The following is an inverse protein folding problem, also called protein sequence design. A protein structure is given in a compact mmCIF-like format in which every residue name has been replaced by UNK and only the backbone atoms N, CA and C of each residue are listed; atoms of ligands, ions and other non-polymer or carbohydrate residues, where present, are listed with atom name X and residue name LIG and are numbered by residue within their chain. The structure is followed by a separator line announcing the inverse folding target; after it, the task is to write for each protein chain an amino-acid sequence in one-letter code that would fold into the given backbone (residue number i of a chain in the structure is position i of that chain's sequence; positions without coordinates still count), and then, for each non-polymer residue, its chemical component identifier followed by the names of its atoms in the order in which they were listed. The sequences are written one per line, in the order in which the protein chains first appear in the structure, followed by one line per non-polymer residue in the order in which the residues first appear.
data_IF_500519962261
#
_entry.id   IF_500519962261
#
_cell.length_a   1.000
_cell.length_b   1.000
_cell.length_c   1.000
_cell.angle_alpha   90.00
_cell.angle_beta   90.00
_cell.angle_gamma   90.00
#
_symmetry.space_group_name_H-M   'P 1'
#
loop_
_entity.id
_entity.type
_entity.pdbx_description
1 polymer ?
#
# COMPACT_ATOMS: atom_id res chain seq x y z
N UNK A 1 8.78 -22.97 -26.59
CA UNK A 1 8.99 -21.79 -26.27
C UNK A 1 7.84 -21.51 -25.34
N UNK A 2 7.67 -22.26 -24.00
CA UNK A 2 6.07 -21.99 -22.50
C UNK A 2 6.59 -20.42 -22.26
N UNK A 3 6.24 -19.78 -22.54
CA UNK A 3 5.89 -18.57 -21.76
C UNK A 3 5.58 -18.40 -20.61
N UNK A 4 6.09 -19.25 -19.41
CA UNK A 4 5.63 -19.36 -18.26
C UNK A 4 4.95 -18.09 -17.21
N UNK A 5 3.69 -18.47 -17.70
CA UNK A 5 2.52 -16.62 -16.91
C UNK A 5 3.09 -16.36 -15.41
N UNK A 6 3.78 -15.72 -15.31
CA UNK A 6 4.22 -15.39 -14.55
C UNK A 6 3.32 -14.29 -13.83
N UNK A 7 2.87 -15.40 -12.71
CA UNK A 7 1.71 -15.27 -11.66
C UNK A 7 2.26 -14.09 -11.04
N UNK A 8 1.50 -12.92 -10.40
CA UNK A 8 1.56 -11.62 -9.91
C UNK A 8 1.00 -12.15 -8.19
N UNK A 9 1.81 -12.82 -7.40
CA UNK A 9 0.90 -13.01 -5.97
C UNK A 9 1.21 -11.70 -4.81
N UNK A 10 -0.13 -11.15 -4.87
CA UNK A 10 -0.58 -9.72 -3.87
C UNK A 10 -0.15 -9.86 -2.66
N UNK A 11 -0.07 -11.10 -2.24
CA UNK A 11 0.39 -11.36 -0.58
C UNK A 11 2.54 -11.49 -0.61
N UNK A 12 2.73 -11.67 -1.89
CA UNK A 12 4.40 -11.57 -1.70
C UNK A 12 5.06 -10.08 -2.14
N UNK A 13 5.39 -8.65 -1.51
CA UNK A 13 6.37 -7.69 -2.09
C UNK A 13 7.13 -7.90 -3.02
N UNK A 14 7.29 -8.18 -4.37
CA UNK A 14 8.26 -8.59 -5.40
C UNK A 14 9.02 -6.80 -5.41
N UNK A 15 10.39 -6.77 -4.85
CA UNK A 15 11.16 -5.46 -4.72
C UNK A 15 11.26 -5.90 -6.19
N UNK A 16 11.54 -4.43 -7.11
CA UNK A 16 12.51 -4.16 -7.96
C UNK A 16 13.44 -3.48 -7.26
N UNK A 17 15.16 -3.82 -7.97
CA UNK A 17 16.47 -3.28 -7.04
C UNK A 17 16.43 -1.88 -6.92
N UNK A 18 15.72 -1.31 -7.76
CA UNK A 18 15.59 0.21 -7.47
C UNK A 18 14.54 0.31 -6.74
N UNK A 19 13.69 -0.23 -6.36
CA UNK A 19 13.24 0.81 -5.41
C UNK A 19 13.49 -0.24 -3.50
N UNK A 20 14.30 -1.31 -3.74
CA UNK A 20 14.84 -1.60 -2.93
C UNK A 20 16.56 -0.73 -2.44
N UNK A 21 17.26 -0.64 -3.18
CA UNK A 21 18.18 0.90 -3.01
C UNK A 21 17.50 2.22 -2.44
N UNK A 22 16.41 2.37 -2.82
CA UNK A 22 15.54 4.24 -2.52
C UNK A 22 15.00 3.35 -0.67
N UNK A 23 14.71 2.26 -0.49
CA UNK A 23 13.88 2.14 0.79
C UNK A 23 15.53 2.09 1.64
N UNK A 24 15.99 0.92 1.28
CA UNK A 24 17.39 0.54 2.22
C UNK A 24 18.64 2.20 2.25
N UNK A 25 18.38 3.27 1.12
CA UNK A 25 18.79 4.37 1.44
C UNK A 25 18.16 5.17 2.61
N UNK A 26 16.89 5.18 2.26
CA UNK A 26 15.60 6.16 3.20
C UNK A 26 16.16 5.26 4.73
N UNK A 27 16.66 4.34 5.02
CA UNK A 27 16.32 3.54 6.39
C UNK A 27 17.67 3.73 6.75
N UNK A 28 18.95 3.67 5.99
CA UNK A 28 20.05 4.37 6.44
C UNK A 28 20.29 5.84 6.58
N UNK A 29 19.46 7.26 5.71
CA UNK A 29 19.59 8.00 6.18
C UNK A 29 18.85 8.47 7.67
N UNK A 30 18.10 7.66 7.92
CA UNK A 30 17.29 8.05 9.02
C UNK A 30 17.86 7.47 10.38
N UNK A 31 18.72 6.33 10.30
CA UNK A 31 19.68 5.85 11.15
C UNK A 31 20.91 6.94 11.34
N UNK A 32 21.20 7.45 10.40
CA UNK A 32 22.64 8.38 10.07
C UNK A 32 21.67 9.83 10.84
N UNK A 33 20.84 10.19 10.69
CA UNK A 33 20.33 11.31 11.22
C UNK A 33 20.45 11.57 12.33
N UNK A 34 19.50 10.17 12.90
CA UNK A 34 19.66 9.51 14.82
C UNK A 34 20.53 9.40 15.38
N UNK A 35 21.89 9.04 14.91
CA UNK A 35 23.43 8.79 15.00
C UNK A 35 24.08 10.37 15.29
N UNK A 36 23.68 11.01 14.22
CA UNK A 36 23.97 11.77 14.15
C UNK A 36 23.95 13.36 15.27
N UNK A 37 22.23 13.33 15.73
CA UNK A 37 22.00 14.08 16.44
C UNK A 37 21.84 14.06 17.65
N UNK A 38 21.49 12.76 17.91
CA UNK A 38 21.70 11.73 19.34
C UNK A 38 23.11 11.58 20.43
N UNK A 39 24.03 11.16 19.47
CA UNK A 39 25.03 10.66 19.94
C UNK A 39 26.50 11.35 18.81
N UNK A 40 26.52 12.20 18.36
CA UNK A 40 27.49 12.36 17.10
C UNK A 40 28.84 11.63 17.04
N UNK A 41 28.55 10.43 17.28
CA UNK A 41 29.44 9.15 16.85
C UNK A 41 29.00 8.42 15.77
N UNK A 42 30.37 7.79 15.36
CA UNK A 42 30.00 7.06 14.17
C UNK A 42 29.43 5.35 14.82
N UNK A 43 29.98 5.61 16.07
CA UNK A 43 29.71 4.42 16.85
C UNK A 43 28.51 3.75 17.02
N UNK A 44 27.49 4.67 17.06
CA UNK A 44 25.98 4.43 17.13
C UNK A 44 25.30 3.96 15.83
N UNK A 45 25.97 4.00 14.99
CA UNK A 45 24.97 3.31 13.65
C UNK A 45 25.02 2.00 13.74
N UNK A 46 25.95 1.06 14.55
CA UNK A 46 25.73 -0.56 14.81
C UNK A 46 24.36 -0.62 15.30
N UNK A 47 24.29 -0.16 16.45
CA UNK A 47 22.88 -0.62 17.52
C UNK A 47 21.76 -0.15 16.81
N UNK A 48 22.22 1.28 16.44
CA UNK A 48 20.73 1.50 15.25
C UNK A 48 20.24 0.46 14.30
N UNK A 49 20.91 0.14 13.52
CA UNK A 49 21.12 -0.52 12.26
C UNK A 49 19.78 -1.99 12.88
N UNK A 50 19.47 -2.05 13.46
CA UNK A 50 18.24 -3.13 14.23
C UNK A 50 17.19 -2.32 14.17
N UNK A 51 17.19 -1.03 14.34
CA UNK A 51 16.16 -0.10 14.24
C UNK A 51 15.54 0.08 12.98
N UNK A 52 16.75 0.43 11.70
CA UNK A 52 16.85 0.38 10.55
C UNK A 52 15.87 -0.88 9.89
N UNK A 53 16.83 -1.84 10.40
CA UNK A 53 15.79 -3.14 9.62
C UNK A 53 14.43 -3.39 10.48
N UNK A 54 14.13 -2.87 11.33
CA UNK A 54 12.64 -3.45 11.45
C UNK A 54 12.01 -1.99 10.67
N UNK A 55 12.42 -0.79 10.39
CA UNK A 55 11.83 0.00 9.55
C UNK A 55 11.24 -0.44 8.26
N UNK A 56 12.81 -0.94 7.67
CA UNK A 56 12.74 -1.76 6.46
C UNK A 56 11.59 -2.45 6.12
N UNK A 57 11.15 -3.41 7.06
CA UNK A 57 10.54 -4.48 7.57
C UNK A 57 9.40 -3.95 6.93
N UNK A 58 8.74 -2.76 7.74
CA UNK A 58 7.30 -1.91 8.10
C UNK A 58 6.92 -1.27 6.22
N UNK A 59 7.87 -0.91 5.68
CA UNK A 59 7.84 -0.19 4.82
C UNK A 59 7.51 -1.14 3.48
N UNK A 60 8.33 -2.50 3.67
CA UNK A 60 8.07 -3.50 3.00
C UNK A 60 6.22 -3.51 3.17
N UNK A 61 5.72 -4.05 4.22
CA UNK A 61 4.13 -4.15 4.52
C UNK A 61 3.54 -3.34 3.91
N UNK A 62 3.92 -1.94 4.00
CA UNK A 62 3.22 -0.76 3.18
C UNK A 62 2.93 -0.75 1.93
N UNK A 63 4.19 -1.27 1.27
CA UNK A 63 4.18 -0.71 -0.38
C UNK A 63 2.85 -2.46 -0.66
N UNK A 64 3.07 -3.61 -0.11
CA UNK A 64 2.15 -4.55 -0.45
C UNK A 64 0.36 -4.04 -0.19
N UNK A 65 0.66 -3.18 0.80
CA UNK A 65 -0.98 -2.34 0.79
C UNK A 65 -1.40 -1.25 0.13
N UNK A 66 -0.56 -0.51 -0.28
CA UNK A 66 -0.59 0.27 -1.74
C UNK A 66 -1.14 -0.49 -2.68
N UNK A 67 -0.43 -0.60 -3.31
CA UNK A 67 -0.25 -2.23 -4.75
C UNK A 67 -1.60 -2.51 -4.64
N UNK A 68 -1.65 -3.13 -3.07
CA UNK A 68 -3.59 -3.49 -3.43
C UNK A 68 -4.80 -2.45 -3.34
N UNK A 69 -4.33 -1.30 -2.36
CA UNK A 69 -4.88 -0.16 -2.87
C UNK A 69 -5.06 0.24 -4.17
N UNK A 70 -4.63 -0.18 -5.22
CA UNK A 70 -4.39 0.26 -6.53
C UNK A 70 -5.03 -0.63 -7.12
N UNK A 71 -4.80 -1.52 -7.07
CA UNK A 71 -5.61 -2.76 -7.64
C UNK A 71 -7.16 -2.30 -7.36
N UNK A 72 -7.51 -2.46 -6.16
CA UNK A 72 -8.90 -2.24 -5.42
C UNK A 72 -9.75 -0.91 -6.17
N UNK A 73 -9.29 0.14 -6.00
CA UNK A 73 -9.38 1.16 -6.80
C UNK A 73 -9.39 1.58 -8.57
N UNK A 74 -8.70 0.41 -9.32
CA UNK A 74 -8.61 0.30 -10.51
C UNK A 74 -9.78 -0.53 -10.73
N UNK A 75 -9.75 -1.71 -10.16
CA UNK A 75 -11.01 -2.62 -10.53
C UNK A 75 -11.91 -2.27 -9.79
N UNK A 76 -12.26 -1.38 -9.11
CA UNK A 76 -13.68 -0.10 -9.19
C UNK A 76 -14.30 0.12 -10.64
N UNK A 77 -13.30 0.94 -11.59
CA UNK A 77 -13.31 1.53 -12.56
C UNK A 77 -13.48 0.57 -13.82
N UNK A 78 -13.05 -0.81 -13.66
CA UNK A 78 -13.35 -2.29 -14.61
C UNK A 78 -14.58 -2.52 -14.05
N UNK A 79 -15.03 -2.84 -13.13
CA UNK A 79 -16.08 -3.47 -13.22
C UNK A 79 -17.36 -2.51 -13.41
N UNK A 80 -17.49 -1.17 -13.32
CA UNK A 80 -18.16 0.02 -13.82
C UNK A 80 -18.18 -0.12 -15.03
N UNK A 81 -17.10 -0.39 -15.57
CA UNK A 81 -16.90 -0.19 -17.21
C UNK A 81 -17.76 -1.63 -17.48
N UNK A 82 -17.38 -2.73 -17.38
CA UNK A 82 -18.10 -4.21 -17.31
C UNK A 82 -19.62 -4.00 -17.27
N UNK A 83 -20.29 -3.84 -16.44
CA UNK A 83 -21.88 -3.34 -15.85
C UNK A 83 -22.21 -2.21 -16.96
N UNK A 84 -21.42 -1.12 -17.56
CA UNK A 84 -22.27 -0.43 -18.48
C UNK A 84 -22.47 -0.61 -19.68
N UNK A 85 -21.05 -1.81 -20.10
CA UNK A 85 -20.77 -2.98 -21.66
C UNK A 85 -22.12 -3.97 -21.04
N UNK A 86 -22.02 -4.62 -20.06
CA UNK A 86 -23.58 -5.26 -19.95
C UNK A 86 -24.87 -4.56 -19.93
N UNK A 87 -25.04 -3.47 -19.60
CA UNK A 87 -26.57 -3.02 -20.15
C UNK A 87 -26.52 -2.20 -21.69
N UNK A 88 -25.51 -2.02 -22.20
CA UNK A 88 -25.40 -2.23 -23.97
C UNK A 88 -25.80 -3.26 -24.59
N UNK A 89 -25.79 -4.64 -23.48
CA UNK A 89 -26.44 -5.80 -24.21
C UNK A 89 -25.00 -6.80 -24.74
N UNK A 90 -23.53 -6.66 -24.48
CA UNK A 90 -22.78 -7.13 -24.39
C UNK A 90 -22.91 -8.71 -23.74
N UNK A 91 -22.41 -9.89 -24.49
CA UNK A 91 -22.24 -10.54 -23.83
C UNK A 91 -21.21 -10.34 -22.73
N UNK A 92 -21.22 -11.34 -21.33
CA UNK A 92 -20.47 -10.87 -19.90
C UNK A 92 -18.59 -11.23 -20.48
N UNK A 93 -18.31 -12.41 -21.46
CA UNK A 93 -16.87 -12.61 -21.56
C UNK A 93 -16.64 -11.54 -22.39
N UNK A 94 -16.82 -10.77 -23.08
CA UNK A 94 -16.87 -9.94 -23.98
C UNK A 94 -16.98 -8.41 -23.45
N UNK A 95 -17.58 -8.60 -22.09
CA UNK A 95 -17.78 -7.11 -20.96
C UNK A 95 -16.50 -6.99 -20.40
N UNK A 96 -15.79 -8.15 -19.81
CA UNK A 96 -14.54 -7.87 -19.46
C UNK A 96 -13.20 -7.95 -20.31
N UNK A 97 -13.48 -8.47 -21.44
CA UNK A 97 -12.67 -8.28 -22.77
C UNK A 97 -12.48 -6.59 -23.00
N UNK A 98 -13.44 -5.80 -23.46
CA UNK A 98 -13.84 -4.91 -23.52
C UNK A 98 -13.08 -3.95 -22.74
N UNK A 99 -13.69 -3.97 -21.20
CA UNK A 99 -12.82 -3.17 -19.99
C UNK A 99 -11.57 -3.43 -20.07
N UNK A 100 -10.90 -4.12 -20.52
CA UNK A 100 -9.31 -4.39 -20.51
C UNK A 100 -9.15 -2.63 -21.86
N UNK A 101 -9.28 -2.47 -22.35
CA UNK A 101 -9.43 -1.47 -23.45
C UNK A 101 -9.18 -0.05 -23.24
N UNK A 102 -10.50 -0.10 -22.18
CA UNK A 102 -11.30 1.21 -20.89
C UNK A 102 -9.84 1.33 -20.16
N UNK A 103 -9.14 0.17 -19.30
CA UNK A 103 -8.19 0.45 -18.28
C UNK A 103 -7.17 0.48 -18.89
N UNK A 104 -6.50 0.45 -20.03
CA UNK A 104 -5.48 0.58 -20.75
C UNK A 104 -5.96 1.70 -21.36
N UNK A 105 -6.17 2.71 -21.57
CA UNK A 105 -6.59 3.93 -21.86
C UNK A 105 -6.83 4.60 -19.98
N UNK A 106 -7.40 4.43 -19.30
CA UNK A 106 -7.37 4.97 -18.13
C UNK A 106 -6.18 5.07 -17.24
N UNK A 107 -5.15 4.02 -17.69
CA UNK A 107 -4.56 3.70 -16.28
C UNK A 107 -3.05 3.73 -17.24
N UNK A 108 -3.10 3.28 -18.67
CA UNK A 108 -2.06 2.43 -18.99
C UNK A 108 -1.42 0.96 -19.23
N UNK A 109 -0.56 0.85 -20.09
CA UNK A 109 -0.56 -0.50 -20.00
C UNK A 109 0.83 -0.91 -19.04
N UNK A 110 1.07 -0.54 -17.68
CA UNK A 110 1.75 -0.77 -16.90
C UNK A 110 1.04 -0.68 -15.53
N UNK A 111 -0.36 -0.87 -15.61
CA UNK A 111 -1.52 -1.02 -14.54
C UNK A 111 -1.44 -2.34 -14.27
N UNK A 112 -1.86 -1.95 -13.10
CA UNK A 112 -2.18 -3.45 -12.15
C UNK A 112 -3.15 -4.04 -13.23
N UNK A 113 -4.20 -3.67 -12.78
CA UNK A 113 -5.82 -3.98 -13.17
C UNK A 113 -5.37 -4.70 -14.59
N UNK A 114 -5.01 -3.98 -15.70
CA UNK A 114 -4.89 -4.29 -17.08
C UNK A 114 -3.76 -5.05 -17.07
N UNK A 115 -2.90 -5.80 -16.68
CA UNK A 115 -2.00 -6.95 -16.57
C UNK A 115 -3.26 -8.04 -16.13
N UNK A 116 -3.88 -7.86 -15.23
CA UNK A 116 -4.58 -8.51 -14.61
C UNK A 116 -6.19 -9.39 -15.59
N UNK A 117 -6.21 -8.29 -16.23
CA UNK A 117 -7.31 -8.29 -17.31
C UNK A 117 -6.97 -8.91 -18.63
N UNK A 118 -5.37 -8.65 -18.99
CA UNK A 118 -4.65 -9.46 -20.05
C UNK A 118 -4.00 -10.79 -19.53
N UNK A 119 -4.30 -11.28 -18.12
CA UNK A 119 -4.09 -12.52 -17.76
C UNK A 119 -5.74 -13.14 -17.91
N UNK A 120 -6.73 -12.44 -17.84
CA UNK A 120 -8.25 -13.06 -17.60
C UNK A 120 -8.31 -13.61 -19.56
N UNK A 121 -7.75 -12.65 -19.67
CA UNK A 121 -7.64 -12.66 -21.97
C UNK A 121 -7.62 -13.95 -22.07
N UNK A 122 -6.11 -13.92 -21.65
CA UNK A 122 -5.49 -15.46 -22.16
C UNK A 122 -5.78 -16.48 -21.48
N UNK A 123 -6.53 -16.26 -20.41
CA UNK A 123 -6.85 -17.35 -19.80
C UNK A 123 -8.01 -18.26 -20.71
N UNK A 124 -9.17 -17.21 -20.97
CA UNK A 124 -9.97 -17.48 -21.65
C UNK A 124 -9.77 -17.97 -23.22
N UNK A 125 -8.86 -17.18 -23.85
CA UNK A 125 -8.74 -18.17 -25.07
C UNK A 125 -8.03 -19.41 -25.09
N UNK A 126 -7.72 -20.10 -23.79
CA UNK A 126 -7.11 -21.33 -23.79
C UNK A 126 -8.31 -22.00 -23.05
N UNK A 127 -9.78 -21.45 -22.91
CA UNK A 127 -11.29 -22.09 -22.08
C UNK A 127 -10.94 -22.24 -21.14
N UNK A 128 -9.89 -21.50 -20.14
CA UNK A 128 -10.38 -21.62 -18.81
C UNK A 128 -11.62 -20.50 -18.87
N UNK A 129 -13.06 -20.56 -17.50
CA UNK A 129 -13.95 -20.47 -17.51
C UNK A 129 -13.84 -19.01 -16.71
N UNK A 130 -14.28 -17.50 -16.96
CA UNK A 130 -14.06 -16.44 -16.42
C UNK A 130 -14.10 -16.30 -15.12
N UNK A 131 -15.06 -17.11 -14.31
CA UNK A 131 -15.23 -17.67 -13.02
C UNK A 131 -14.64 -18.05 -12.32
N UNK A 132 -13.49 -18.98 -12.72
CA UNK A 132 -12.43 -19.44 -12.33
C UNK A 132 -11.12 -18.37 -12.16
N UNK A 133 -11.02 -17.38 -13.41
CA UNK A 133 -10.02 -16.58 -13.54
C UNK A 133 -9.97 -14.98 -12.55
N UNK A 134 -11.62 -15.35 -12.27
CA UNK A 134 -12.25 -14.25 -11.22
C UNK A 134 -11.84 -14.40 -9.57
N UNK A 135 -12.07 -16.05 -9.61
CA UNK A 135 -11.39 -17.09 -8.21
C UNK A 135 -10.20 -16.31 -8.09
N UNK A 136 -9.33 -16.59 -9.17
CA UNK A 136 -8.29 -16.47 -8.83
C UNK A 136 -7.24 -15.31 -8.27
N UNK A 137 -8.08 -14.35 -9.23
CA UNK A 137 -7.44 -12.99 -8.99
C UNK A 137 -8.05 -12.45 -7.27
N UNK A 138 -9.20 -13.17 -7.00
CA UNK A 138 -9.91 -12.77 -5.80
C UNK A 138 -9.20 -13.75 -5.06
N UNK A 139 -8.61 -14.75 -4.56
CA UNK A 139 -7.73 -15.13 -3.76
C UNK A 139 -6.14 -14.19 -3.72
N UNK A 140 -5.55 -14.17 -4.68
CA UNK A 140 -4.77 -13.54 -4.99
C UNK A 140 -4.70 -11.95 -4.55
N UNK A 141 -5.81 -10.99 -4.66
CA UNK A 141 -5.72 -9.62 -4.35
C UNK A 141 -5.69 -9.62 -2.66
N UNK A 142 -6.34 -10.65 -2.07
CA UNK A 142 -6.08 -10.17 -1.01
C UNK A 142 -6.99 -8.95 -0.50
N UNK A 143 -8.44 -8.97 -1.06
CA UNK A 143 -9.12 -7.81 -1.71
C UNK A 143 -10.60 -8.60 -0.88
N UNK A 144 -11.44 -8.13 0.13
CA UNK A 144 -12.60 -8.50 0.49
C UNK A 144 -13.60 -8.27 -0.65
N UNK A 145 -13.40 -6.77 -1.21
CA UNK A 145 -14.59 -6.39 -2.13
C UNK A 145 -14.32 -7.71 -3.40
N UNK A 146 -13.02 -7.51 -4.16
CA UNK A 146 -12.80 -8.43 -5.34
C UNK A 146 -13.55 -9.92 -4.94
N UNK A 147 -13.43 -10.32 -3.52
CA UNK A 147 -13.80 -11.58 -2.88
C UNK A 147 -15.17 -11.71 -3.42
N UNK A 148 -15.49 -11.00 -3.04
CA UNK A 148 -17.07 -10.69 -2.77
C UNK A 148 -17.70 -10.26 -4.14
N UNK A 149 -17.62 -9.88 -4.64
CA UNK A 149 -17.51 -9.54 -6.38
C UNK A 149 -17.49 -11.05 -6.91
N UNK A 150 -16.30 -11.88 -6.99
CA UNK A 150 -16.13 -12.76 -7.60
C UNK A 150 -17.01 -14.26 -7.23
N UNK A 151 -16.98 -14.41 -6.04
CA UNK A 151 -18.33 -15.36 -5.49
C UNK A 151 -19.59 -14.65 -6.09
N UNK A 152 -20.43 -13.78 -6.18
CA UNK A 152 -21.68 -12.75 -6.37
C UNK A 152 -21.40 -13.23 -7.74
N UNK A 153 -20.75 -13.45 -8.41
CA UNK A 153 -20.54 -13.55 -10.50
C UNK A 153 -20.68 -14.67 -10.06
N UNK A 154 -20.02 -16.03 -9.68
CA UNK A 154 -19.91 -17.66 -9.82
C UNK A 154 -21.38 -17.63 -9.42
N UNK A 155 -22.27 -17.29 -8.48
CA UNK A 155 -23.29 -17.52 -8.13
C UNK A 155 -24.23 -17.04 -9.11
N UNK A 156 -24.61 -15.91 -9.35
CA UNK A 156 -25.54 -15.39 -11.04
C UNK A 156 -25.01 -15.99 -11.97
N UNK A 157 -23.87 -15.93 -12.83
CA UNK A 157 -23.65 -17.02 -13.48
C UNK A 157 -24.26 -18.58 -13.36
N UNK A 158 -24.30 -19.37 -12.31
CA UNK A 158 -24.93 -20.48 -12.25
C UNK A 158 -26.36 -20.58 -12.40
N UNK A 159 -27.16 -19.35 -11.37
CA UNK A 159 -28.31 -19.54 -11.64
C UNK A 159 -29.24 -19.22 -12.57
N UNK A 160 -28.60 -18.23 -13.85
CA UNK A 160 -29.13 -18.26 -15.02
C UNK A 160 -30.36 -17.06 -14.86
N UNK A 161 -30.64 -15.80 -13.81
CA UNK A 161 -30.94 -15.05 -13.68
C UNK A 161 -30.32 -13.52 -14.31
N UNK A 162 -31.25 -12.66 -14.05
CA UNK A 162 -30.25 -11.67 -14.91
C UNK A 162 -29.23 -10.72 -13.98
N UNK A 163 -28.12 -11.69 -14.69
CA UNK A 163 -26.91 -10.92 -14.63
C UNK A 163 -26.46 -9.89 -15.26
N UNK A 164 -26.96 -9.65 -15.86
CA UNK A 164 -26.63 -7.98 -15.80
C UNK A 164 -27.02 -6.49 -14.85
N UNK A 165 -28.42 -7.14 -14.21
CA UNK A 165 -28.83 -6.55 -13.75
C UNK A 165 -27.83 -6.77 -11.90
N UNK A 166 -27.83 -8.11 -11.98
CA UNK A 166 -26.84 -8.72 -10.65
C UNK A 166 -25.41 -8.22 -10.39
N UNK A 167 -25.36 -8.00 -11.63
CA UNK A 167 -23.23 -7.24 -11.52
C UNK A 167 -23.35 -5.82 -11.46
N UNK A 168 -24.66 -4.92 -12.35
CA UNK A 168 -24.14 -3.47 -12.29
C UNK A 168 -25.06 -3.28 -10.62
N UNK A 169 -26.05 -3.49 -9.87
CA UNK A 169 -25.99 -3.60 -8.86
C UNK A 169 -24.91 -3.85 -7.57
N UNK A 170 -24.20 -4.66 -8.21
CA UNK A 170 -22.94 -4.94 -7.38
C UNK A 170 -21.91 -3.90 -7.59
N UNK A 171 -21.64 -4.09 -8.92
CA UNK A 171 -20.34 -3.03 -8.88
C UNK A 171 -20.64 -1.69 -8.44
N UNK A 172 -21.80 -1.10 -8.60
CA UNK A 172 -22.28 0.10 -7.44
C UNK A 172 -22.19 0.14 -5.69
N UNK A 173 -22.45 -1.21 -5.54
CA UNK A 173 -22.72 -1.15 -4.50
C UNK A 173 -21.23 -1.13 -3.75
N UNK A 174 -19.97 -1.95 -4.45
CA UNK A 174 -18.73 -1.89 -4.14
C UNK A 174 -17.92 -0.60 -4.76
N UNK A 175 -18.26 -0.21 -5.41
CA UNK A 175 -17.93 1.17 -5.86
C UNK A 175 -17.98 2.40 -4.73
N UNK A 176 -19.15 2.64 -4.64
CA UNK A 176 -19.78 3.47 -3.25
C UNK A 176 -18.97 2.98 -2.18
N UNK A 177 -18.67 1.75 -1.66
CA UNK A 177 -18.01 1.52 -0.31
C UNK A 177 -16.61 2.14 -0.58
N UNK A 178 -16.24 1.64 -1.94
CA UNK A 178 -14.34 2.34 -2.26
C UNK A 178 -14.67 3.77 -2.19
N UNK A 179 -15.73 4.53 -2.32
CA UNK A 179 -15.19 5.59 -2.55
C UNK A 179 -15.58 6.32 -1.24
N UNK A 180 -16.44 5.46 -0.52
CA UNK A 180 -16.06 6.27 1.02
C UNK A 180 -14.89 5.78 1.82
N UNK A 181 -14.37 4.88 1.64
CA UNK A 181 -12.69 4.61 1.86
C UNK A 181 -11.72 5.35 1.50
N UNK A 182 -12.11 6.23 0.32
CA UNK A 182 -10.99 6.93 -0.86
C UNK A 182 -11.56 8.24 0.30
N UNK A 183 -12.01 8.24 0.62
CA UNK A 183 -13.37 9.90 1.24
C UNK A 183 -12.34 9.99 2.51
N UNK A 184 -12.17 8.89 3.41
CA UNK A 184 -12.14 8.79 5.09
C UNK A 184 -10.48 8.76 4.51
N UNK A 185 -9.59 8.02 3.31
CA UNK A 185 -8.20 7.99 3.78
C UNK A 185 -7.88 9.82 3.31
N UNK A 186 -8.10 10.26 2.02
CA UNK A 186 -8.49 11.56 1.93
C UNK A 186 -8.32 12.49 3.74
N UNK A 187 -9.30 12.51 4.29
CA UNK A 187 -9.14 12.76 5.52
C UNK A 187 -8.31 12.35 6.13
N UNK A 188 -7.82 11.16 6.33
CA UNK A 188 -6.58 10.72 7.04
C UNK A 188 -5.00 11.53 6.84
N UNK A 189 -5.40 11.59 5.45
CA UNK A 189 -4.05 12.43 4.62
C UNK A 189 -3.31 13.26 5.36
N UNK A 190 -4.17 14.01 5.12
CA UNK A 190 -4.13 15.34 6.18
C UNK A 190 -3.41 15.24 7.12
N UNK A 191 -4.21 14.36 8.49
CA UNK A 191 -3.78 13.79 9.81
C UNK A 191 -2.61 13.41 9.41
N UNK A 192 -1.91 12.16 8.76
CA UNK A 192 -0.70 11.53 8.27
C UNK A 192 0.07 12.88 8.04
N UNK A 193 -0.05 14.05 7.74
CA UNK A 193 0.82 15.39 7.02
C UNK A 193 1.16 15.98 8.47
N UNK A 194 0.01 16.20 9.08
CA UNK A 194 0.39 16.58 10.62
C UNK A 194 1.29 15.86 11.72
N UNK A 195 1.32 14.93 11.31
CA UNK A 195 2.06 14.00 12.30
C UNK A 195 3.38 13.83 11.99
N UNK A 196 3.76 13.62 10.30
CA UNK A 196 5.05 13.77 10.07
C UNK A 196 5.96 15.00 10.34
N UNK A 197 4.90 16.29 10.32
CA UNK A 197 5.76 17.77 10.62
C UNK A 197 5.99 17.30 12.16
N UNK A 198 5.01 16.97 13.46
CA UNK A 198 5.24 16.42 14.46
C UNK A 198 6.46 15.41 14.98
N UNK A 199 6.54 14.33 14.08
CA UNK A 199 7.84 14.01 13.54
C UNK A 199 9.49 14.69 13.35
N UNK A 200 9.47 15.66 12.46
CA UNK A 200 10.05 16.31 12.36
C UNK A 200 10.24 17.83 13.15
N UNK A 201 9.28 18.30 13.98
CA UNK A 201 9.74 19.26 15.22
C UNK A 201 11.07 18.99 15.46
N UNK A 202 11.50 17.74 16.73
CA UNK A 202 12.44 18.25 17.41
C UNK A 202 13.91 18.18 16.67
N UNK A 203 14.09 17.60 15.89
CA UNK A 203 14.78 17.64 14.76
C UNK A 203 15.26 19.39 14.41
N UNK A 204 14.49 19.93 14.27
CA UNK A 204 13.94 21.53 13.84
C UNK A 204 14.58 22.52 14.89
N UNK A 205 14.18 21.56 15.81
CA UNK A 205 14.18 22.60 17.71
C UNK A 205 16.23 21.85 17.49
N UNK A 206 16.39 21.00 17.84
CA UNK A 206 18.07 20.36 18.03
C UNK A 206 18.60 21.27 16.75
N UNK A 207 18.74 21.38 15.73
CA UNK A 207 19.41 22.26 14.75
C UNK A 207 19.19 23.37 14.87
N UNK A 208 18.26 24.11 15.48
CA UNK A 208 17.65 25.23 15.81
C UNK A 208 19.15 25.79 16.88
N UNK A 209 19.00 25.27 17.61
CA UNK A 209 19.72 25.19 19.28
C UNK A 209 21.20 24.88 18.42
N UNK A 210 21.77 23.71 18.38
CA UNK A 210 23.26 23.41 18.00
C UNK A 210 24.01 24.37 16.96
N UNK A 211 22.77 25.04 16.25
CA UNK A 211 23.56 26.30 15.46
C UNK A 211 23.65 27.73 16.45
N UNK A 212 22.39 27.95 17.13
CA UNK A 212 22.41 28.87 17.93
C UNK A 212 23.38 29.15 19.14
N UNK A 213 23.65 27.80 19.64
CA UNK A 213 24.81 27.84 20.87
C UNK A 213 25.64 26.78 20.89
N UNK A 214 26.66 27.50 20.40
CA UNK A 214 28.09 26.15 20.36
C UNK A 214 28.20 25.99 21.81
N UNK A 215 28.02 24.42 21.91
CA UNK A 215 28.51 24.02 23.64
C UNK A 215 27.45 23.84 23.96
N UNK A 216 26.18 23.96 23.94
CA UNK A 216 25.08 23.53 24.77
C UNK A 216 24.72 22.07 25.23
N UNK A 217 25.30 21.27 24.01
CA UNK A 217 24.91 19.54 23.94
C UNK A 217 26.38 19.03 24.48
N UNK A 218 27.78 20.25 24.66
CA UNK A 218 28.82 19.18 24.99
C UNK A 218 28.99 18.19 26.28
N UNK A 219 28.29 19.10 27.21
CA UNK A 219 27.94 18.41 28.53
C UNK A 219 27.49 16.98 28.85
N UNK A 220 26.28 17.03 27.75
CA UNK A 220 25.88 15.88 27.42
C UNK A 220 26.76 14.47 27.00
N UNK A 221 27.28 14.91 25.72
CA UNK A 221 28.67 14.29 25.48
C UNK A 221 29.34 13.69 25.70
N UNK A 222 30.24 14.00 26.69
CA UNK A 222 31.77 13.72 27.17
C UNK A 222 31.51 12.73 28.83
N UNK A 223 30.36 12.49 29.08
CA UNK A 223 30.32 11.77 30.29
C UNK A 223 29.42 10.75 29.80
N UNK A 224 29.73 9.66 30.72
CA UNK A 224 28.85 8.33 30.68
C UNK A 224 27.17 8.17 31.24
N UNK A 225 26.97 9.56 32.25
CA UNK A 225 26.15 9.75 32.59
C UNK A 225 25.38 9.91 31.22
N UNK A 226 25.84 11.07 30.46
CA UNK A 226 24.84 12.30 29.32
C UNK A 226 24.73 10.69 28.40
N UNK A 227 25.69 10.01 27.99
CA UNK A 227 25.23 8.68 26.92
C UNK A 227 24.14 7.98 27.59
N UNK A 228 23.92 7.67 28.75
CA UNK A 228 22.67 6.90 29.53
C UNK A 228 21.29 7.92 29.43
N UNK A 229 21.38 8.76 29.42
CA UNK A 229 20.07 9.99 29.17
C UNK A 229 19.62 9.85 28.22
N UNK A 230 20.67 10.26 26.81
CA UNK A 230 20.80 10.41 25.23
C UNK A 230 20.27 8.97 24.97
N UNK A 231 20.05 7.61 25.73
CA UNK A 231 19.62 6.55 25.15
C UNK A 231 18.49 6.44 25.73
N UNK A 232 17.58 6.98 26.90
CA UNK A 232 16.20 6.75 26.97
C UNK A 232 15.52 8.01 26.59
N UNK A 233 16.11 9.01 26.33
CA UNK A 233 15.60 9.72 25.16
C UNK A 233 15.46 9.34 23.85
N UNK A 234 15.85 8.54 23.43
CA UNK A 234 16.14 8.22 22.10
C UNK A 234 15.06 6.88 22.55
N UNK A 235 15.08 5.76 23.34
CA UNK A 235 13.62 5.87 23.83
C UNK A 235 12.70 5.51 23.44
N UNK A 236 12.67 6.75 24.40
CA UNK A 236 10.86 7.27 24.40
C UNK A 236 10.76 8.03 23.06
N UNK A 237 11.32 8.48 22.54
CA UNK A 237 11.52 8.94 21.12
C UNK A 237 10.94 7.62 20.19
N UNK A 238 11.69 7.39 20.43
CA UNK A 238 11.20 6.23 19.14
C UNK A 238 9.88 5.21 19.54
N UNK A 239 9.48 5.18 20.99
CA UNK A 239 8.35 4.19 21.44
C UNK A 239 7.06 5.09 21.15
N UNK A 240 7.36 6.69 21.21
CA UNK A 240 6.26 7.90 20.73
C UNK A 240 6.21 7.88 19.06
N UNK A 241 7.26 7.51 18.55
CA UNK A 241 7.18 7.27 16.84
C UNK A 241 6.38 6.05 16.51
N UNK A 242 6.63 4.86 17.15
CA UNK A 242 5.73 3.84 17.17
C UNK A 242 4.86 3.57 17.36
N UNK A 243 4.25 4.46 18.59
CA UNK A 243 2.72 4.25 19.32
C UNK A 243 1.86 5.36 18.54
N UNK A 244 2.13 6.81 17.89
CA UNK A 244 2.13 7.37 16.67
C UNK A 244 1.47 6.74 15.57
N UNK A 245 2.29 5.89 14.86
CA UNK A 245 2.02 5.43 13.45
C UNK A 245 0.91 3.89 13.65
N UNK A 246 1.16 3.37 15.24
CA UNK A 246 -0.02 2.56 15.34
C UNK A 246 -0.68 2.64 15.94
N UNK A 247 -1.72 4.01 16.22
CA UNK A 247 -2.70 4.66 16.58
C UNK A 247 -3.39 5.27 15.04
N UNK A 248 -2.31 5.78 14.29
CA UNK A 248 -3.10 6.18 13.12
C UNK A 248 -3.43 4.94 12.03
N UNK A 249 -2.83 4.13 12.10
CA UNK A 249 -3.26 2.76 11.39
C UNK A 249 -3.83 2.34 11.85
N UNK A 250 -4.44 2.00 13.71
CA UNK A 250 -5.67 1.03 13.99
C UNK A 250 -7.09 2.30 13.59
N UNK A 251 -6.78 3.62 13.65
CA UNK A 251 -7.73 4.59 13.11
C UNK A 251 -8.04 3.75 11.89
N UNK A 252 -7.21 4.16 11.02
CA UNK A 252 -7.34 3.50 9.19
C UNK A 252 -8.14 2.48 9.55
N UNK A 253 -7.83 1.30 10.06
CA UNK A 253 -8.51 -0.33 10.21
C UNK A 253 -9.43 -0.33 10.46
N UNK A 254 -10.05 0.79 11.84
CA UNK A 254 -11.06 0.70 12.30
C UNK A 254 -12.63 1.41 11.70
N UNK A 255 -12.04 1.87 10.71
CA UNK A 255 -12.94 2.94 9.91
C UNK A 255 -13.52 1.63 8.51
N UNK A 256 -12.41 0.52 8.03
CA UNK A 256 -12.52 -0.09 7.29
C UNK A 256 -13.87 -1.18 6.97
#
# INVERSE_FOLDING_TARGET
MSASLTRRDYHKCRWKPKELAVAVGKSVLVVALLAYFFYRSVWAMLPLSVIGVLFFRMESERRIETTREELIGEFKECILSVAASLKAGYAVENAFVESRNDMRLLYGEESVIYAELEHIRRGMVINITLEELLSDLAVRSGSDDIVQFAQVFAIAKKSGGRLPDIIQTTAEMIGRRIDARQEIRTLLSGRQMEQNIMKLMPFGILFYIGSSYQGYFDSFYHNLQGVAIMTVCLVVYVAAYVLGDKILQQIARKME
#
